data_IF_910038686697
#
_entry.id   IF_910038686697
#
_cell.length_a   1.000
_cell.length_b   1.000
_cell.length_c   1.000
_cell.angle_alpha   90.00
_cell.angle_beta   90.00
_cell.angle_gamma   90.00
#
_symmetry.space_group_name_H-M   'P 1'
#
loop_
_entity.id
_entity.type
_entity.pdbx_description
1 polymer ?
#
# COMPACT_ATOMS: atom_id res chain seq x y z
N UNK A 1 -30.64 -20.10 6.37
CA UNK A 1 -29.49 -19.06 6.15
C UNK A 1 -28.94 -20.58 5.04
N UNK A 2 -28.50 -19.99 4.03
CA UNK A 2 -27.69 -20.81 2.99
C UNK A 2 -26.21 -20.40 2.67
N UNK A 3 -25.50 -21.52 3.73
CA UNK A 3 -24.09 -20.94 3.60
C UNK A 3 -23.36 -21.33 2.39
N UNK A 4 -22.71 -19.97 2.28
CA UNK A 4 -22.01 -19.50 0.56
C UNK A 4 -20.70 -19.62 0.89
N UNK A 5 -20.26 -21.33 1.22
CA UNK A 5 -18.99 -21.69 0.98
C UNK A 5 -19.07 -22.82 -0.23
N UNK A 6 -18.31 -22.49 -0.91
CA UNK A 6 -17.64 -22.59 -2.40
C UNK A 6 -17.20 -24.24 -2.11
N UNK A 7 -17.44 -25.03 -3.22
CA UNK A 7 -16.67 -25.97 -3.19
C UNK A 7 -15.75 -26.00 -3.97
N UNK A 8 -14.47 -26.36 -3.50
CA UNK A 8 -13.13 -26.71 -4.16
C UNK A 8 -12.61 -27.13 -5.81
N UNK A 9 -12.58 -26.37 -6.62
CA UNK A 9 -12.95 -26.84 -7.84
C UNK A 9 -11.96 -28.11 -8.80
N UNK A 10 -10.59 -28.04 -7.98
CA UNK A 10 -9.96 -29.25 -8.10
C UNK A 10 -10.37 -30.21 -7.65
N UNK A 11 -10.57 -30.37 -6.35
CA UNK A 11 -10.93 -31.74 -5.51
C UNK A 11 -12.81 -32.18 -5.76
N UNK A 12 -13.28 -30.99 -5.62
CA UNK A 12 -14.79 -31.07 -5.60
C UNK A 12 -14.96 -31.12 -3.76
N UNK A 13 -14.23 -31.17 -2.81
CA UNK A 13 -14.44 -30.60 -1.86
C UNK A 13 -15.46 -29.45 -0.93
N UNK A 14 -16.07 -30.18 -0.11
CA UNK A 14 -16.81 -28.70 0.19
C UNK A 14 -15.43 -27.73 1.38
N UNK A 15 -14.92 -26.68 0.96
CA UNK A 15 -14.46 -25.37 2.12
C UNK A 15 -14.90 -25.69 3.34
N UNK A 16 -13.66 -26.54 4.30
CA UNK A 16 -14.10 -26.47 5.74
C UNK A 16 -14.75 -25.09 6.26
N UNK A 17 -15.62 -25.37 7.23
CA UNK A 17 -16.46 -24.57 8.00
C UNK A 17 -15.61 -23.38 8.85
N UNK A 18 -15.76 -22.61 9.71
CA UNK A 18 -15.74 -22.05 10.53
C UNK A 18 -15.10 -22.72 11.61
N UNK A 19 -15.57 -23.02 12.24
CA UNK A 19 -15.42 -24.36 13.51
C UNK A 19 -14.68 -25.53 13.06
N UNK A 20 -14.75 -25.78 11.59
CA UNK A 20 -13.75 -27.20 11.48
C UNK A 20 -12.40 -26.75 11.26
N UNK A 21 -12.38 -24.85 10.57
CA UNK A 21 -11.10 -24.58 10.75
C UNK A 21 -10.22 -24.57 11.81
N UNK A 22 -10.91 -24.19 13.18
CA UNK A 22 -10.29 -23.65 14.03
C UNK A 22 -10.28 -25.04 15.20
N UNK A 23 -11.17 -26.01 14.61
CA UNK A 23 -10.37 -27.27 15.10
C UNK A 23 -9.20 -27.82 14.46
N UNK A 24 -9.45 -27.81 12.89
CA UNK A 24 -8.20 -28.46 12.26
C UNK A 24 -6.45 -27.49 12.86
N UNK A 25 -6.81 -26.38 13.01
CA UNK A 25 -5.71 -25.48 13.68
C UNK A 25 -4.98 -25.91 15.19
N UNK A 26 -5.69 -26.43 15.62
CA UNK A 26 -5.41 -27.22 16.92
C UNK A 26 -5.03 -29.01 16.67
N UNK A 27 -4.97 -29.43 15.66
CA UNK A 27 -4.58 -30.50 15.06
C UNK A 27 -3.38 -30.39 14.26
N UNK A 28 -3.08 -29.57 13.47
CA UNK A 28 -1.79 -29.46 12.98
C UNK A 28 -0.74 -29.53 13.70
N UNK A 29 -0.13 -30.86 13.82
CA UNK A 29 1.20 -30.49 14.93
C UNK A 29 2.17 -30.06 13.54
N UNK A 30 3.25 -28.60 14.17
CA UNK A 30 4.22 -28.39 13.57
C UNK A 30 5.04 -28.76 12.85
N UNK A 31 5.20 -29.64 11.45
CA UNK A 31 6.26 -30.22 10.40
C UNK A 31 7.13 -28.87 10.34
N UNK A 32 8.04 -29.56 11.30
CA UNK A 32 9.48 -28.97 10.92
C UNK A 32 10.05 -28.78 9.41
N UNK A 33 9.88 -27.67 8.94
CA UNK A 33 10.89 -27.64 7.82
C UNK A 33 12.14 -28.16 7.68
N UNK A 34 12.25 -28.96 7.35
CA UNK A 34 13.97 -29.15 7.10
C UNK A 34 13.50 -29.29 5.45
N UNK A 35 14.25 -28.33 5.13
CA UNK A 35 15.08 -27.99 3.96
C UNK A 35 16.30 -29.10 3.72
N UNK A 36 15.91 -30.45 3.12
CA UNK A 36 16.91 -31.55 2.71
C UNK A 36 16.58 -31.11 1.27
N UNK A 37 17.17 -31.46 0.43
CA UNK A 37 17.27 -30.90 -1.09
C UNK A 37 17.89 -32.35 -1.21
N UNK A 38 16.82 -33.64 -1.79
CA UNK A 38 17.10 -34.67 -2.41
C UNK A 38 16.80 -34.59 -3.38
N UNK A 39 17.92 -34.77 -4.79
CA UNK A 39 18.02 -35.01 -6.47
C UNK A 39 18.15 -36.28 -5.98
N UNK A 40 17.27 -37.39 -6.59
CA UNK A 40 17.74 -38.56 -6.90
C UNK A 40 16.85 -38.93 -8.22
N UNK A 41 17.14 -39.33 -9.27
CA UNK A 41 16.67 -39.72 -10.20
C UNK A 41 16.75 -41.28 -9.71
N UNK A 42 15.78 -42.21 -10.13
CA UNK A 42 15.61 -43.80 -10.37
C UNK A 42 13.85 -44.13 -11.00
N UNK A 43 13.85 -44.23 -11.97
CA UNK A 43 13.16 -45.59 -12.89
C UNK A 43 11.81 -46.17 -12.34
N UNK A 44 10.82 -46.28 -13.31
CA UNK A 44 10.26 -47.35 -13.34
C UNK A 44 10.07 -47.46 -14.45
N UNK A 45 9.58 -49.10 -15.33
CA UNK A 45 9.47 -48.88 -17.04
C UNK A 45 8.15 -49.33 -17.07
N UNK A 46 8.42 -49.05 -18.56
CA UNK A 46 6.91 -49.57 -19.71
C UNK A 46 5.90 -50.26 -18.86
N UNK A 47 4.64 -49.86 -19.70
CA UNK A 47 3.90 -50.64 -20.65
C UNK A 47 3.02 -49.67 -20.87
N UNK A 48 1.82 -49.69 -22.31
CA UNK A 48 1.00 -49.32 -22.66
C UNK A 48 0.02 -48.22 -22.78
N UNK A 49 0.30 -47.76 -24.29
CA UNK A 49 -0.77 -46.97 -24.94
C UNK A 49 -1.33 -48.07 -25.86
N UNK A 50 -2.17 -47.75 -27.15
CA UNK A 50 -3.52 -46.17 -26.82
C UNK A 50 -4.62 -46.76 -27.37
N UNK A 51 -5.65 -45.73 -27.75
CA UNK A 51 -5.66 -45.40 -28.97
C UNK A 51 -6.02 -43.42 -29.22
N UNK A 52 -5.21 -42.87 -30.18
CA UNK A 52 -5.30 -42.10 -31.07
C UNK A 52 -7.27 -41.14 -31.21
N UNK A 53 -7.31 -40.13 -30.80
CA UNK A 53 -8.32 -39.24 -31.76
C UNK A 53 -7.53 -38.47 -32.44
N UNK A 54 -7.63 -38.42 -33.87
CA UNK A 54 -7.32 -37.68 -35.21
C UNK A 54 -7.79 -36.37 -35.16
N UNK A 55 -7.04 -35.28 -35.12
CA UNK A 55 -7.25 -33.98 -35.53
C UNK A 55 -6.68 -33.74 -36.59
N UNK A 56 -6.35 -33.72 -37.80
CA UNK A 56 -6.24 -33.52 -39.12
C UNK A 56 -6.18 -32.37 -39.23
N UNK A 57 -4.30 -31.47 -39.12
CA UNK A 57 -4.04 -30.29 -39.29
C UNK A 57 -3.34 -30.39 -40.81
N UNK A 58 -3.78 -29.95 -41.59
CA UNK A 58 -3.65 -29.69 -43.09
C UNK A 58 -1.94 -28.87 -42.47
N UNK A 59 -1.11 -29.69 -42.82
CA UNK A 59 0.03 -28.29 -43.13
C UNK A 59 -0.10 -28.19 -44.85
N UNK A 60 -0.52 -27.36 -45.14
CA UNK A 60 -0.36 -26.25 -46.30
C UNK A 60 1.71 -26.13 -46.32
N UNK A 61 2.48 -26.88 -46.73
CA UNK A 61 4.19 -27.07 -47.17
C UNK A 61 3.76 -26.52 -48.49
N UNK A 62 3.02 -24.53 -48.92
CA UNK A 62 3.72 -24.48 -49.89
C UNK A 62 5.16 -23.25 -49.69
N UNK A 63 5.84 -24.26 -50.58
CA UNK A 63 7.25 -23.65 -50.33
C UNK A 63 7.47 -22.33 -51.17
N UNK A 64 7.47 -21.19 -50.92
CA UNK A 64 7.41 -19.94 -51.30
C UNK A 64 9.15 -19.66 -50.79
N UNK A 65 10.25 -20.35 -51.61
CA UNK A 65 11.41 -19.71 -51.57
C UNK A 65 11.52 -18.42 -52.20
N UNK A 66 10.97 -17.08 -51.38
CA UNK A 66 11.32 -15.78 -51.91
C UNK A 66 12.58 -15.85 -51.12
N UNK A 67 13.77 -15.02 -51.96
CA UNK A 67 14.80 -14.85 -51.65
C UNK A 67 15.27 -13.70 -50.00
N UNK A 68 15.45 -14.31 -49.31
CA UNK A 68 16.67 -13.48 -47.91
C UNK A 68 17.29 -12.80 -48.51
N UNK A 69 17.20 -11.69 -49.17
CA UNK A 69 17.60 -10.82 -49.62
C UNK A 69 17.98 -9.57 -48.23
N UNK A 70 19.40 -10.15 -48.32
CA UNK A 70 20.32 -9.83 -46.89
C UNK A 70 19.58 -8.31 -46.30
N UNK A 71 18.75 -8.16 -45.55
CA UNK A 71 18.71 -6.69 -44.84
C UNK A 71 19.75 -6.83 -43.91
N UNK A 72 20.84 -6.26 -44.32
CA UNK A 72 22.14 -6.10 -43.43
C UNK A 72 21.96 -4.37 -42.78
N UNK A 73 20.49 -3.69 -42.70
CA UNK A 73 20.33 -2.24 -41.67
C UNK A 73 19.30 -2.36 -41.36
N UNK A 74 18.82 -3.52 -40.96
CA UNK A 74 17.34 -3.67 -39.79
C UNK A 74 17.77 -3.86 -38.37
N UNK A 75 18.77 -4.69 -38.03
CA UNK A 75 19.55 -4.98 -36.43
C UNK A 75 19.57 -3.50 -36.00
N UNK A 76 20.57 -2.53 -36.28
CA UNK A 76 21.33 -1.44 -35.65
C UNK A 76 19.83 -0.60 -35.35
N UNK A 77 18.83 -0.55 -36.09
CA UNK A 77 17.43 0.38 -36.21
C UNK A 77 16.69 -0.29 -34.85
N UNK A 78 16.45 -1.51 -34.46
CA UNK A 78 16.22 -1.84 -33.68
C UNK A 78 17.09 -1.44 -32.08
N UNK A 79 18.18 -1.65 -32.05
CA UNK A 79 18.97 -1.54 -30.90
C UNK A 79 18.60 0.13 -30.73
N UNK A 80 19.31 1.03 -31.83
CA UNK A 80 18.90 2.60 -31.62
C UNK A 80 17.51 3.15 -30.93
N UNK A 81 16.30 2.15 -31.71
CA UNK A 81 15.39 2.68 -31.23
C UNK A 81 14.91 2.06 -29.38
N UNK A 82 15.36 0.84 -28.89
CA UNK A 82 15.78 0.40 -27.82
C UNK A 82 16.64 1.85 -26.58
N UNK A 83 17.69 2.17 -27.30
CA UNK A 83 18.32 3.39 -26.52
C UNK A 83 17.66 4.29 -26.36
N UNK A 84 17.12 4.85 -27.21
CA UNK A 84 16.29 5.96 -26.82
C UNK A 84 14.90 5.48 -25.93
N UNK A 85 14.58 4.28 -26.43
CA UNK A 85 13.18 4.15 -25.15
C UNK A 85 14.24 4.32 -23.61
N UNK A 86 15.18 3.58 -23.40
CA UNK A 86 15.73 3.24 -21.90
C UNK A 86 16.19 5.08 -21.74
N UNK A 87 16.72 5.26 -22.24
CA UNK A 87 17.24 6.76 -22.52
C UNK A 87 15.79 7.57 -21.84
N UNK A 88 14.89 7.37 -22.64
CA UNK A 88 13.19 8.04 -22.27
C UNK A 88 12.86 7.46 -21.08
N UNK A 89 13.12 6.05 -21.10
CA UNK A 89 12.23 5.93 -19.30
C UNK A 89 13.45 6.31 -18.52
N UNK A 90 14.69 6.48 -18.11
CA UNK A 90 16.00 6.93 -17.32
C UNK A 90 15.11 8.16 -16.61
N UNK A 91 14.58 9.03 -17.89
CA UNK A 91 13.97 10.17 -17.44
C UNK A 91 12.84 10.32 -16.78
N UNK A 92 11.79 9.31 -16.84
CA UNK A 92 10.49 9.47 -16.50
C UNK A 92 10.79 8.58 -14.96
N UNK A 93 11.48 7.63 -14.94
CA UNK A 93 12.26 7.20 -13.49
C UNK A 93 12.77 8.01 -12.80
N UNK A 94 13.52 8.80 -13.07
CA UNK A 94 13.77 9.93 -12.00
C UNK A 94 13.00 10.94 -11.94
N UNK A 95 11.96 11.27 -12.67
CA UNK A 95 11.10 11.99 -12.34
C UNK A 95 10.48 11.50 -11.06
N UNK A 96 10.03 10.32 -11.47
CA UNK A 96 9.24 9.50 -10.50
C UNK A 96 9.76 9.50 -8.98
N UNK A 97 11.16 9.01 -9.04
CA UNK A 97 11.99 9.39 -7.65
C UNK A 97 11.83 10.73 -7.11
N UNK A 98 11.82 11.77 -8.15
CA UNK A 98 11.25 13.12 -7.48
C UNK A 98 10.44 13.05 -7.08
N UNK A 99 9.18 12.61 -7.82
CA UNK A 99 7.75 12.79 -7.28
C UNK A 99 7.34 12.28 -5.87
N UNK A 100 8.14 10.93 -5.90
CA UNK A 100 8.19 10.34 -4.76
C UNK A 100 8.77 10.56 -3.16
N UNK A 101 9.84 11.28 -3.87
CA UNK A 101 10.62 11.91 -2.71
C UNK A 101 10.04 13.19 -2.30
N UNK A 102 9.47 14.20 -2.61
CA UNK A 102 8.96 15.54 -2.68
C UNK A 102 7.15 15.18 -2.31
N UNK A 103 6.47 13.84 -2.59
CA UNK A 103 5.79 13.29 -1.41
C UNK A 103 5.57 13.05 0.13
N UNK A 104 7.04 12.25 0.02
CA UNK A 104 7.25 11.68 1.55
C UNK A 104 7.97 12.66 2.52
N UNK A 105 8.60 13.49 2.01
CA UNK A 105 9.23 14.59 2.85
C UNK A 105 7.47 15.82 2.69
N UNK A 106 6.51 16.02 2.22
CA UNK A 106 5.17 16.21 2.50
C UNK A 106 4.60 15.66 3.06
N UNK A 107 4.48 14.37 3.74
CA UNK A 107 3.99 13.20 4.11
C UNK A 107 4.27 13.11 5.65
N UNK A 108 6.22 13.66 5.72
CA UNK A 108 6.99 13.15 6.76
C UNK A 108 6.60 14.70 7.63
N UNK A 109 6.53 15.81 6.95
CA UNK A 109 6.46 17.31 7.63
C UNK A 109 4.64 17.71 7.53
N UNK A 110 4.01 16.81 7.21
CA UNK A 110 2.56 16.74 7.82
C UNK A 110 2.06 15.90 9.28
N UNK A 111 3.06 14.52 9.03
CA UNK A 111 3.16 13.80 10.43
C UNK A 111 3.76 14.69 11.53
N UNK A 112 4.98 15.07 11.22
CA UNK A 112 5.67 15.66 12.49
C UNK A 112 4.59 16.89 13.10
N UNK A 113 3.88 17.69 12.48
CA UNK A 113 3.37 19.16 12.50
C UNK A 113 1.75 18.16 13.04
N UNK A 114 1.21 16.99 13.28
CA UNK A 114 0.64 16.65 13.82
C UNK A 114 0.73 15.94 15.16
N UNK A 115 2.19 15.33 14.94
CA UNK A 115 2.25 14.61 16.04
C UNK A 115 2.50 16.00 17.59
N UNK A 116 3.12 17.27 16.95
CA UNK A 116 3.33 18.54 17.54
C UNK A 116 2.32 18.78 18.08
N UNK A 117 0.95 18.93 17.46
CA UNK A 117 -0.59 19.66 17.77
C UNK A 117 -1.03 18.67 19.00
N UNK A 118 -0.58 17.40 18.74
CA UNK A 118 -1.10 16.34 19.61
C UNK A 118 -0.57 16.07 20.44
N UNK A 119 0.56 16.39 20.51
CA UNK A 119 1.60 17.05 22.37
C UNK A 119 0.77 18.25 23.02
N UNK A 120 0.63 19.26 21.86
CA UNK A 120 0.26 20.39 22.57
C UNK A 120 -1.03 20.77 22.79
N UNK A 121 -2.16 19.47 22.50
CA UNK A 121 -3.54 19.71 22.67
C UNK A 121 -3.98 19.75 24.22
N UNK A 122 -3.07 18.52 25.03
CA UNK A 122 -3.47 18.25 26.60
C UNK A 122 -2.99 19.90 27.27
N UNK A 123 -2.13 19.97 26.88
CA UNK A 123 -1.30 21.14 27.45
C UNK A 123 -2.23 22.94 27.71
N UNK A 124 -2.81 22.74 25.79
CA UNK A 124 -3.62 23.91 25.81
C UNK A 124 -4.86 24.11 26.52
N UNK A 125 -5.93 22.56 26.53
CA UNK A 125 -6.60 22.15 27.10
C UNK A 125 -6.52 22.33 28.85
N UNK A 126 -5.39 21.73 29.51
CA UNK A 126 -5.17 21.97 31.22
C UNK A 126 -4.89 23.61 31.23
N UNK A 127 -4.16 24.15 30.64
CA UNK A 127 -4.20 25.61 30.51
C UNK A 127 -5.44 26.40 30.19
N UNK A 128 -6.57 25.81 29.33
CA UNK A 128 -7.82 26.72 29.31
C UNK A 128 -8.81 26.75 30.32
N UNK A 129 -8.41 25.12 30.80
CA UNK A 129 -9.31 24.64 32.39
C UNK A 129 -8.70 25.63 33.36
N UNK A 130 -7.84 25.57 33.45
CA UNK A 130 -7.11 26.19 34.81
C UNK A 130 -7.59 27.61 34.74
N UNK A 131 -7.59 28.54 33.46
CA UNK A 131 -8.48 29.83 33.80
C UNK A 131 -10.03 30.12 34.25
N UNK A 132 -9.53 31.13 35.41
CA UNK A 132 -11.07 31.64 36.02
C UNK A 132 -12.25 32.15 34.88
N UNK A 133 -13.46 31.70 34.88
CA UNK A 133 -14.30 32.00 34.05
C UNK A 133 -14.54 31.38 32.46
N UNK A 134 -14.03 30.56 32.50
CA UNK A 134 -14.00 29.86 31.32
C UNK A 134 -14.66 28.72 31.65
N UNK A 135 -16.10 27.82 30.63
CA UNK A 135 -16.71 26.96 31.30
C UNK A 135 -15.80 25.89 29.93
N UNK A 136 -16.57 24.58 30.34
CA UNK A 136 -15.29 23.41 29.70
C UNK A 136 -15.87 23.50 27.98
N UNK A 137 -17.03 23.97 27.62
CA UNK A 137 -17.11 24.12 26.26
C UNK A 137 -16.82 25.39 25.58
N UNK A 138 -16.66 26.30 26.16
CA UNK A 138 -15.60 27.61 26.20
C UNK A 138 -14.12 27.02 25.36
N UNK A 139 -13.40 26.09 26.91
CA UNK A 139 -12.40 25.81 26.60
C UNK A 139 -11.75 24.94 24.93
N UNK A 140 -13.20 24.05 25.04
CA UNK A 140 -12.85 23.41 23.66
C UNK A 140 -12.88 24.06 22.84
N UNK A 141 -14.17 24.53 22.56
CA UNK A 141 -13.81 25.64 20.88
C UNK A 141 -13.16 26.45 21.10
N UNK A 142 -11.99 27.13 22.15
CA UNK A 142 -10.89 28.23 22.22
C UNK A 142 -9.61 26.66 21.70
N UNK A 143 -9.82 25.70 22.28
CA UNK A 143 -8.72 24.93 22.11
C UNK A 143 -8.62 24.36 20.63
N UNK A 144 -9.59 24.31 20.08
CA UNK A 144 -9.79 24.54 18.28
C UNK A 144 -9.56 25.36 17.62
N UNK A 145 -9.71 26.77 17.87
CA UNK A 145 -9.31 27.86 17.74
C UNK A 145 -7.52 28.26 17.58
N UNK A 146 -6.97 27.38 18.74
CA UNK A 146 -5.61 28.30 18.94
C UNK A 146 -4.89 27.05 18.26
N UNK A 147 -5.34 25.79 18.11
CA UNK A 147 -4.15 25.06 17.86
C UNK A 147 -4.76 24.76 15.90
N UNK A 148 -5.33 25.12 15.75
CA UNK A 148 -5.40 25.41 14.12
C UNK A 148 -4.61 26.53 13.73
N UNK A 149 -4.36 27.80 14.59
CA UNK A 149 -3.95 29.03 14.62
C UNK A 149 -2.66 29.57 15.41
N UNK A 150 -1.29 28.91 15.09
CA UNK A 150 -0.63 28.75 15.73
C UNK A 150 0.27 30.09 16.62
N UNK A 151 -0.02 31.31 15.99
CA UNK A 151 0.23 32.50 16.16
C UNK A 151 -0.45 33.16 16.94
N UNK A 152 -1.98 32.70 17.28
CA UNK A 152 -2.81 32.51 18.68
C UNK A 152 -2.70 32.10 19.53
N UNK A 153 -2.23 30.83 19.39
CA UNK A 153 -0.90 29.87 20.57
C UNK A 153 -0.40 30.50 21.19
N UNK A 154 0.50 31.00 20.15
CA UNK A 154 1.96 31.76 20.54
C UNK A 154 1.58 32.75 21.28
N UNK A 155 0.57 33.65 21.41
CA UNK A 155 -0.18 35.13 21.88
C UNK A 155 -0.13 34.35 23.32
N UNK A 156 -1.62 33.54 23.21
CA UNK A 156 -2.31 32.82 23.97
C UNK A 156 -0.93 32.63 25.35
N UNK A 157 0.15 31.66 24.94
CA UNK A 157 1.37 31.15 26.38
C UNK A 157 1.74 32.67 26.74
N UNK A 158 1.64 33.95 25.51
CA UNK A 158 2.92 34.91 25.77
C UNK A 158 2.05 35.48 27.25
N UNK A 159 0.89 35.81 27.11
CA UNK A 159 0.09 36.50 27.96
C UNK A 159 -0.02 36.09 29.24
N UNK A 160 0.10 37.06 30.24
CA UNK A 160 -0.51 36.76 31.65
C UNK A 160 -2.00 35.68 31.86
N UNK A 161 -2.09 35.14 33.02
CA UNK A 161 -3.38 34.60 33.21
C UNK A 161 -4.48 35.50 33.22
N UNK A 162 -4.70 37.16 33.78
CA UNK A 162 -5.75 37.47 33.46
C UNK A 162 -6.32 38.05 32.27
N UNK A 163 -4.71 38.14 31.51
CA UNK A 163 -5.26 38.56 29.85
C UNK A 163 -5.87 37.42 28.73
N UNK A 164 -5.48 36.28 29.50
CA UNK A 164 -6.01 35.01 28.69
C UNK A 164 -7.22 34.72 28.41
N UNK A 165 -7.65 35.06 29.80
CA UNK A 165 -9.28 34.96 30.08
C UNK A 165 -10.28 35.98 28.79
N UNK A 166 -9.45 36.85 29.27
CA UNK A 166 -9.91 37.83 27.90
C UNK A 166 -9.64 38.18 26.20
N UNK A 167 -8.46 37.65 26.37
CA UNK A 167 -8.37 36.40 24.86
C UNK A 167 -9.09 35.40 24.67
N UNK A 168 -9.04 34.56 25.35
CA UNK A 168 -10.15 33.30 24.47
C UNK A 168 -11.64 34.19 24.21
N UNK A 169 -12.44 34.55 25.21
CA UNK A 169 -13.79 35.46 25.15
C UNK A 169 -13.72 36.22 23.95
N UNK A 170 -12.69 36.80 23.98
CA UNK A 170 -12.52 37.43 22.23
C UNK A 170 -12.03 36.81 21.06
N UNK A 171 -11.76 35.61 21.34
CA UNK A 171 -11.85 34.66 20.33
C UNK A 171 -13.19 33.90 20.26
N UNK A 172 -13.85 34.02 21.22
CA UNK A 172 -14.97 33.00 20.85
C UNK A 172 -16.12 34.08 20.59
N UNK A 173 -15.54 35.53 20.57
CA UNK A 173 -16.80 36.60 20.42
C UNK A 173 -17.58 36.69 20.54
N UNK A 174 -17.34 36.48 22.36
CA UNK A 174 -17.84 37.07 23.87
C UNK A 174 -17.13 38.47 24.49
N UNK A 175 -17.84 39.07 23.73
CA UNK A 175 -17.11 40.56 23.82
C UNK A 175 -18.15 41.67 25.25
#
# INVERSE_FOLDING_TARGET
MESIYGKDYATGKSAEGFVEAVENLEKETTIPLSLESSDEDVTANESSTPPLKKVKIERNMKRGRKSVDTAKGSQTSEFIKFENFADNMNVHLSAMADAMKRAEDRETEVHDREMELAKMSDKVLDELIALEGITTDEALAAAEVLLAQPHKLTLFFKCSSALRTRYVKSLLGES
#
